data_IF_903458718238
#
_entry.id   IF_903458718238
#
_cell.length_a   1.000
_cell.length_b   1.000
_cell.length_c   1.000
_cell.angle_alpha   90.00
_cell.angle_beta   90.00
_cell.angle_gamma   90.00
#
_symmetry.space_group_name_H-M   'P 1'
#
loop_
_entity.id
_entity.type
_entity.pdbx_description
1 polymer ?
#
# COMPACT_ATOMS: atom_id res chain seq x y z
N UNK A 1 44.62 23.63 -0.46
CA UNK A 1 44.11 24.73 0.38
C UNK A 1 42.48 23.59 -0.02
N UNK A 2 42.29 23.03 0.31
CA UNK A 2 40.56 21.79 0.43
C UNK A 2 39.55 22.98 0.91
N UNK A 3 38.95 23.25 -0.47
CA UNK A 3 37.17 23.87 0.51
C UNK A 3 36.72 22.49 -0.02
N UNK A 4 36.11 22.29 1.43
CA UNK A 4 34.97 21.44 1.60
C UNK A 4 33.48 22.28 1.30
N UNK A 5 33.08 21.38 0.40
CA UNK A 5 31.97 21.77 0.29
C UNK A 5 30.64 21.27 1.44
N UNK A 6 29.52 21.60 1.61
CA UNK A 6 29.14 20.88 2.54
C UNK A 6 27.73 19.69 1.44
N UNK A 7 27.46 18.85 2.59
CA UNK A 7 26.50 17.95 2.33
C UNK A 7 25.29 18.32 2.34
N UNK A 8 24.78 18.37 1.40
CA UNK A 8 22.91 18.82 1.81
C UNK A 8 22.36 18.52 2.49
N UNK A 9 22.23 18.71 4.31
CA UNK A 9 21.37 17.76 5.21
C UNK A 9 20.55 17.61 4.63
N UNK A 10 19.61 16.45 5.40
CA UNK A 10 18.61 16.04 5.23
C UNK A 10 17.56 16.33 5.65
N UNK A 11 16.73 17.11 4.86
CA UNK A 11 15.76 18.05 5.28
C UNK A 11 14.30 17.00 5.73
N UNK A 12 14.35 17.21 7.55
CA UNK A 12 13.30 16.35 8.44
C UNK A 12 12.46 17.26 7.49
N UNK A 13 11.36 16.29 7.75
CA UNK A 13 9.96 16.76 7.08
C UNK A 13 9.49 17.66 8.40
N UNK A 14 8.70 19.18 7.95
CA UNK A 14 8.42 19.81 8.88
C UNK A 14 7.60 19.37 10.12
N UNK A 15 8.07 19.82 11.18
CA UNK A 15 8.10 19.61 12.86
C UNK A 15 6.10 19.22 12.62
N UNK A 16 5.94 18.04 13.23
CA UNK A 16 4.15 17.92 13.53
C UNK A 16 4.44 18.75 14.65
N UNK A 17 2.97 19.98 14.79
CA UNK A 17 2.48 20.15 15.57
C UNK A 17 0.83 19.35 16.20
N UNK A 18 1.19 18.72 16.66
CA UNK A 18 0.17 17.75 17.66
C UNK A 18 -0.56 18.47 17.90
N UNK A 19 -1.73 19.08 17.48
CA UNK A 19 -2.95 19.56 18.19
C UNK A 19 -3.71 17.87 19.47
N UNK A 20 -3.54 17.72 20.50
CA UNK A 20 -3.76 16.82 21.10
C UNK A 20 -5.27 17.47 21.38
N UNK A 21 -5.77 16.20 21.15
CA UNK A 21 -7.28 15.35 21.14
C UNK A 21 -7.44 15.60 22.90
N UNK A 22 -8.28 15.76 24.22
CA UNK A 22 -8.52 15.34 25.26
C UNK A 22 -8.26 13.93 25.43
N UNK A 23 -7.34 13.04 26.04
CA UNK A 23 -7.55 11.46 26.79
C UNK A 23 -8.84 11.17 27.05
N UNK A 24 -9.89 10.96 26.63
CA UNK A 24 -10.87 9.94 27.05
C UNK A 24 -10.71 8.52 26.90
N UNK A 25 -10.02 7.66 27.92
CA UNK A 25 -11.04 6.33 28.03
C UNK A 25 -11.53 5.64 28.01
N UNK A 26 -11.82 5.11 26.84
CA UNK A 26 -13.58 4.36 27.08
C UNK A 26 -12.97 3.00 26.70
N UNK A 27 -13.01 2.55 28.05
CA UNK A 27 -12.89 1.32 28.09
C UNK A 27 -14.54 0.79 27.43
N UNK A 28 -14.59 0.08 26.35
CA UNK A 28 -15.52 -0.09 25.69
C UNK A 28 -15.52 -1.31 24.56
N UNK A 29 -15.86 -2.44 24.84
CA UNK A 29 -15.73 -3.31 24.02
C UNK A 29 -15.82 -3.51 23.26
N UNK A 30 -15.58 -3.48 21.83
CA UNK A 30 -15.44 -3.56 20.15
C UNK A 30 -16.26 -4.81 20.07
N UNK A 31 -17.32 -4.44 20.05
CA UNK A 31 -18.38 -5.58 18.92
C UNK A 31 -18.09 -5.14 18.03
N UNK A 32 -17.52 -5.94 17.06
CA UNK A 32 -17.65 -6.17 15.52
C UNK A 32 -19.17 -6.55 14.89
N UNK A 33 -20.09 -5.77 14.99
CA UNK A 33 -21.43 -5.65 13.68
C UNK A 33 -20.64 -4.84 12.83
N UNK A 34 -20.62 -6.12 11.33
CA UNK A 34 -20.21 -5.24 10.27
C UNK A 34 -21.50 -4.46 10.00
N UNK A 35 -21.03 -2.94 9.57
CA UNK A 35 -22.50 -2.29 9.78
C UNK A 35 -22.97 -2.21 7.98
N UNK A 36 -24.38 -2.69 8.42
CA UNK A 36 -25.06 -3.10 6.79
C UNK A 36 -24.95 -1.75 6.44
N UNK A 37 -24.20 -1.31 4.92
CA UNK A 37 -24.40 0.23 4.60
C UNK A 37 -25.80 0.62 4.31
N UNK A 38 -25.99 0.94 4.95
CA UNK A 38 -27.39 2.34 4.63
C UNK A 38 -26.58 3.64 4.27
N UNK A 39 -26.92 3.75 2.97
CA UNK A 39 -26.67 4.68 2.15
C UNK A 39 -28.33 5.25 1.83
N UNK A 40 -28.73 5.77 2.45
CA UNK A 40 -29.94 7.10 2.52
C UNK A 40 -29.03 7.81 1.40
N UNK A 41 -30.01 7.18 0.05
CA UNK A 41 -30.01 8.42 -1.43
C UNK A 41 -30.52 9.76 -0.84
N UNK A 42 -30.04 11.20 -0.66
CA UNK A 42 -30.20 12.39 -0.87
C UNK A 42 -30.83 12.43 -1.73
N UNK A 43 -32.55 12.78 -1.24
CA UNK A 43 -33.76 13.23 -1.95
C UNK A 43 -33.98 14.48 -2.61
N UNK A 44 -32.91 16.04 -2.30
CA UNK A 44 -32.82 17.14 -2.33
C UNK A 44 -31.41 17.84 -2.49
N UNK A 45 -31.06 17.76 -4.11
CA UNK A 45 -30.18 18.89 -4.79
C UNK A 45 -30.90 19.61 -5.57
N UNK A 46 -31.03 20.79 -5.08
CA UNK A 46 -31.51 22.43 -5.69
C UNK A 46 -30.31 22.44 -6.44
N UNK A 47 -30.79 23.17 -7.89
CA UNK A 47 -29.97 23.08 -9.01
C UNK A 47 -28.74 24.04 -8.37
N UNK A 48 -27.76 23.40 -7.54
CA UNK A 48 -26.74 24.34 -7.04
C UNK A 48 -26.01 23.87 -8.38
N UNK A 49 -24.77 25.21 -8.73
CA UNK A 49 -23.63 24.58 -9.50
C UNK A 49 -22.44 23.46 -9.12
N UNK A 50 -22.30 22.61 -9.76
CA UNK A 50 -21.48 21.27 -9.38
C UNK A 50 -20.65 21.91 -8.51
N UNK A 51 -20.05 21.28 -6.97
CA UNK A 51 -19.42 22.02 -6.16
C UNK A 51 -18.01 21.61 -6.55
N UNK A 52 -17.32 21.18 -7.50
CA UNK A 52 -16.27 20.63 -8.64
C UNK A 52 -16.19 20.32 -9.63
N UNK A 53 -15.32 20.78 -10.57
CA UNK A 53 -15.23 19.92 -12.02
C UNK A 53 -14.10 19.14 -12.06
N UNK A 54 -14.29 18.43 -12.46
CA UNK A 54 -13.69 17.04 -12.52
C UNK A 54 -12.78 17.47 -14.07
N UNK A 55 -11.19 17.44 -13.57
CA UNK A 55 -10.32 17.45 -14.56
C UNK A 55 -9.85 16.25 -15.06
N UNK A 56 -9.60 15.03 -14.29
CA UNK A 56 -9.27 13.57 -14.73
C UNK A 56 -9.18 12.41 -13.54
N UNK A 57 -9.56 11.25 -14.14
CA UNK A 57 -9.15 10.01 -13.34
C UNK A 57 -7.81 9.20 -13.88
N UNK A 58 -7.18 8.89 -13.25
CA UNK A 58 -6.18 7.88 -13.28
C UNK A 58 -4.88 7.26 -12.23
N UNK A 59 -4.19 6.40 -12.98
CA UNK A 59 -3.88 5.55 -11.92
C UNK A 59 -2.11 6.49 -12.09
N UNK A 60 -1.83 7.17 -10.45
CA UNK A 60 -0.67 7.71 -10.67
C UNK A 60 0.61 7.21 -10.34
N UNK A 61 0.55 6.39 -9.78
CA UNK A 61 1.75 4.95 -9.67
C UNK A 61 0.93 3.34 -9.70
N UNK A 62 1.93 2.69 -10.50
CA UNK A 62 1.51 1.16 -10.24
C UNK A 62 3.20 0.43 -10.45
N UNK A 63 2.97 -0.45 -8.86
CA UNK A 63 4.32 -0.88 -8.74
C UNK A 63 4.19 -2.61 -8.94
N UNK A 64 4.88 -3.07 -9.17
CA UNK A 64 4.33 -4.72 -10.17
C UNK A 64 5.76 -5.49 -9.54
N UNK A 65 5.34 -6.48 -9.11
CA UNK A 65 6.59 -7.98 -8.71
C UNK A 65 6.41 -8.80 -9.39
N UNK A 66 7.39 -9.51 -10.23
CA UNK A 66 7.60 -10.42 -11.12
C UNK A 66 8.28 -11.33 -10.19
N UNK A 67 7.70 -12.64 -10.71
CA UNK A 67 8.15 -13.87 -9.72
C UNK A 67 9.12 -14.84 -10.53
N UNK A 68 10.20 -15.22 -10.67
CA UNK A 68 11.36 -15.60 -11.30
C UNK A 68 12.95 -15.75 -10.82
N UNK A 69 13.46 -16.26 -12.04
CA UNK A 69 14.92 -16.37 -11.63
C UNK A 69 15.91 -15.55 -12.42
N UNK A 70 16.62 -14.92 -11.45
CA UNK A 70 17.90 -13.75 -12.31
C UNK A 70 19.03 -14.72 -13.31
N UNK A 71 19.13 -14.51 -14.29
CA UNK A 71 20.48 -15.20 -14.92
C UNK A 71 21.61 -14.84 -14.49
N UNK A 72 22.31 -16.37 -14.28
CA UNK A 72 23.55 -16.12 -14.03
C UNK A 72 24.55 -14.94 -14.94
N UNK A 73 24.23 -15.07 -16.00
CA UNK A 73 25.21 -14.06 -17.06
C UNK A 73 24.46 -12.51 -16.63
N UNK A 74 23.28 -12.39 -16.24
CA UNK A 74 23.18 -11.21 -16.04
C UNK A 74 23.39 -10.77 -14.85
N UNK A 75 23.45 -11.38 -13.43
CA UNK A 75 23.74 -11.09 -12.22
C UNK A 75 25.65 -10.79 -11.93
N UNK A 76 26.38 -11.41 -12.80
CA UNK A 76 27.30 -11.16 -12.95
C UNK A 76 27.65 -9.83 -13.43
N UNK A 77 27.06 -9.33 -14.74
CA UNK A 77 27.15 -8.20 -15.14
C UNK A 77 26.46 -6.94 -14.50
N UNK A 78 25.51 -7.42 -13.82
CA UNK A 78 24.92 -6.69 -13.26
C UNK A 78 25.73 -6.56 -11.55
N UNK A 79 26.91 -6.95 -10.87
CA UNK A 79 27.73 -7.06 -10.17
C UNK A 79 29.16 -6.09 -10.78
N UNK A 80 29.45 -6.34 -11.93
CA UNK A 80 30.63 -5.59 -12.64
C UNK A 80 29.83 -4.02 -12.84
N UNK A 81 28.89 -3.88 -12.99
CA UNK A 81 27.89 -2.52 -13.32
C UNK A 81 27.96 -1.58 -11.88
N UNK A 82 27.47 -2.58 -11.03
CA UNK A 82 27.17 -1.88 -9.71
C UNK A 82 28.83 -1.41 -8.84
N UNK A 83 29.45 -2.19 -9.01
CA UNK A 83 31.30 -2.07 -8.65
C UNK A 83 31.53 -0.83 -9.55
N UNK A 84 31.31 -0.60 -10.94
CA UNK A 84 31.76 0.57 -11.32
C UNK A 84 30.84 1.78 -10.73
N UNK A 85 29.51 1.83 -10.47
CA UNK A 85 28.32 2.90 -9.83
C UNK A 85 29.13 3.20 -8.34
N UNK A 86 29.88 1.96 -7.72
CA UNK A 86 30.75 2.54 -6.78
C UNK A 86 32.41 3.66 -6.46
N UNK A 87 32.67 3.62 -8.08
CA UNK A 87 33.75 4.27 -8.32
C UNK A 87 34.06 5.78 -7.36
N UNK A 88 35.02 6.34 -7.05
CA UNK A 88 35.33 7.30 -6.66
C UNK A 88 35.19 8.98 -7.41
N UNK A 89 35.44 8.30 -8.81
CA UNK A 89 35.04 9.49 -10.31
C UNK A 89 34.09 9.34 -10.89
N UNK A 90 32.85 10.24 -10.83
CA UNK A 90 31.62 10.84 -11.22
C UNK A 90 31.33 10.35 -13.01
N UNK A 91 33.33 10.34 -13.41
CA UNK A 91 32.63 10.12 -15.57
C UNK A 91 33.19 8.71 -15.08
N UNK A 92 33.32 7.44 -14.22
CA UNK A 92 32.83 6.43 -14.49
C UNK A 92 32.02 5.66 -13.85
N UNK A 93 31.32 6.24 -12.81
CA UNK A 93 30.18 6.01 -12.30
C UNK A 93 29.49 6.62 -13.78
N UNK A 94 29.23 7.38 -14.02
CA UNK A 94 28.60 7.20 -15.21
C UNK A 94 28.44 6.25 -15.87
N UNK A 95 29.71 5.45 -16.27
CA UNK A 95 29.28 4.41 -17.47
C UNK A 95 28.36 3.03 -16.45
N UNK A 96 28.25 2.64 -15.22
CA UNK A 96 27.65 2.21 -14.99
C UNK A 96 26.11 2.13 -15.32
N UNK A 97 25.85 1.74 -16.99
CA UNK A 97 24.84 1.70 -17.31
C UNK A 97 24.76 0.72 -18.61
N UNK A 98 23.59 -0.39 -18.42
CA UNK A 98 22.67 -1.30 -19.21
C UNK A 98 21.74 -0.92 -20.08
N UNK A 99 21.70 -1.67 -21.66
CA UNK A 99 21.08 -1.33 -23.02
C UNK A 99 19.63 -2.86 -22.42
N UNK A 100 18.83 -2.49 -22.07
CA UNK A 100 17.74 -3.90 -22.66
C UNK A 100 16.60 -3.15 -22.88
N UNK A 101 16.75 -4.14 -24.72
CA UNK A 101 15.76 -3.82 -25.06
C UNK A 101 15.91 -1.94 -25.97
N UNK A 102 14.90 -1.23 -25.43
CA UNK A 102 14.92 0.02 -25.87
C UNK A 102 15.40 0.99 -24.79
N UNK A 103 15.70 0.51 -23.80
CA UNK A 103 15.64 1.60 -22.53
C UNK A 103 17.18 1.30 -21.82
N UNK A 104 17.89 2.24 -21.82
CA UNK A 104 18.64 2.51 -20.95
C UNK A 104 18.94 2.93 -19.44
N UNK A 105 18.97 1.75 -18.69
CA UNK A 105 18.93 2.09 -17.56
C UNK A 105 20.48 2.10 -16.65
N UNK A 106 20.47 3.41 -15.87
CA UNK A 106 21.53 3.42 -14.48
C UNK A 106 21.21 2.64 -13.64
N UNK A 107 22.78 2.13 -13.37
CA UNK A 107 22.59 0.84 -12.40
C UNK A 107 22.78 1.83 -10.85
N UNK A 108 22.31 1.94 -9.93
CA UNK A 108 22.55 2.23 -8.66
C UNK A 108 23.88 1.68 -7.88
N UNK A 109 24.36 2.72 -7.07
CA UNK A 109 25.60 1.88 -6.39
C UNK A 109 25.08 1.03 -5.14
N UNK A 110 24.17 1.36 -4.68
CA UNK A 110 23.74 0.46 -3.76
C UNK A 110 22.04 0.02 -4.55
N UNK A 111 22.24 -1.48 -3.61
CA UNK A 111 20.57 -1.86 -3.37
C UNK A 111 19.39 -1.05 -2.59
N UNK A 112 18.15 -1.84 -2.69
CA UNK A 112 17.05 -1.17 -1.89
C UNK A 112 16.58 -2.37 -0.91
N UNK A 113 16.39 -2.21 0.06
CA UNK A 113 16.51 -3.08 1.25
C UNK A 113 16.95 -4.35 1.42
N UNK A 114 16.54 -5.40 0.48
CA UNK A 114 16.59 -6.77 0.32
C UNK A 114 16.90 -7.15 -1.19
N UNK A 115 16.97 -6.10 -1.85
CA UNK A 115 16.76 -6.02 -3.35
C UNK A 115 18.54 -5.66 -3.58
N UNK A 116 19.28 -6.62 -4.29
CA UNK A 116 20.39 -6.72 -4.62
C UNK A 116 21.26 -5.21 -5.54
N UNK A 117 20.24 -5.33 -6.91
CA UNK A 117 20.30 -3.88 -7.56
C UNK A 117 18.99 -3.19 -7.60
N UNK A 118 19.41 -1.93 -7.87
CA UNK A 118 18.69 -0.82 -8.34
C UNK A 118 19.19 -0.99 -9.80
N UNK A 119 17.80 -0.90 -10.51
CA UNK A 119 18.35 -0.05 -12.01
C UNK A 119 17.29 0.80 -12.26
N UNK A 120 17.30 2.21 -12.99
CA UNK A 120 16.26 2.90 -13.26
C UNK A 120 16.64 3.64 -14.25
N UNK A 121 15.47 4.41 -14.70
CA UNK A 121 15.66 5.22 -16.14
C UNK A 121 14.33 6.05 -15.86
N UNK A 122 13.50 7.09 -17.08
CA UNK A 122 12.59 8.06 -16.65
C UNK A 122 11.43 7.58 -16.60
N UNK A 123 11.34 5.75 -17.09
CA UNK A 123 9.91 5.25 -17.32
C UNK A 123 10.04 4.22 -15.80
N UNK A 124 10.75 3.38 -15.38
CA UNK A 124 10.91 2.60 -14.93
C UNK A 124 12.27 2.71 -14.05
N UNK A 125 11.55 2.20 -12.34
CA UNK A 125 12.60 1.65 -11.16
C UNK A 125 12.55 0.38 -10.91
N UNK A 126 13.60 -0.36 -10.97
CA UNK A 126 13.55 -1.80 -11.15
C UNK A 126 14.36 -2.41 -9.94
N UNK A 127 14.01 -3.11 -8.43
CA UNK A 127 14.36 -3.59 -7.67
C UNK A 127 14.68 -5.18 -7.83
N UNK A 128 15.91 -5.48 -7.76
CA UNK A 128 16.44 -6.52 -8.72
C UNK A 128 16.62 -7.78 -7.65
N UNK A 129 16.15 -8.94 -7.57
CA UNK A 129 16.96 -10.51 -6.53
C UNK A 129 17.25 -11.08 -7.45
N UNK A 130 17.98 -11.96 -6.40
CA UNK A 130 18.22 -13.26 -7.44
C UNK A 130 16.84 -14.16 -7.69
N UNK A 131 15.66 -13.79 -7.30
CA UNK A 131 14.71 -14.86 -7.03
C UNK A 131 14.36 -15.71 -5.73
N UNK A 132 14.23 -16.32 -6.05
CA UNK A 132 13.82 -18.21 -5.18
C UNK A 132 12.44 -17.38 -3.74
N UNK A 133 13.00 -16.50 -3.02
CA UNK A 133 12.21 -15.95 -1.83
C UNK A 133 11.93 -14.29 -1.94
N UNK A 134 12.03 -13.67 -2.56
CA UNK A 134 11.94 -12.11 -2.68
C UNK A 134 11.43 -12.53 -4.54
N UNK A 135 10.38 -11.65 -5.34
CA UNK A 135 9.91 -11.38 -6.80
C UNK A 135 11.74 -10.94 -7.36
N UNK A 136 11.87 -11.88 -8.69
CA UNK A 136 12.93 -11.47 -9.37
C UNK A 136 13.33 -9.69 -9.37
N UNK A 137 12.08 -9.27 -9.55
CA UNK A 137 11.57 -7.51 -10.06
C UNK A 137 10.54 -7.11 -9.06
N UNK A 138 11.04 -5.78 -8.49
CA UNK A 138 9.77 -5.47 -7.57
C UNK A 138 9.98 -4.00 -8.40
N UNK A 139 9.19 -3.36 -9.11
CA UNK A 139 9.22 -2.56 -10.58
C UNK A 139 8.20 -1.58 -10.14
N UNK A 140 8.48 -0.37 -9.77
CA UNK A 140 8.02 0.89 -10.26
C UNK A 140 7.80 1.58 -12.22
N UNK A 141 6.47 1.91 -12.05
CA UNK A 141 6.03 2.66 -13.40
C UNK A 141 6.10 4.21 -13.27
N UNK A 142 6.77 4.81 -13.72
CA UNK A 142 6.13 6.39 -13.79
C UNK A 142 4.82 6.60 -14.05
N UNK A 143 4.76 8.06 -13.33
CA UNK A 143 3.23 8.51 -13.50
C UNK A 143 3.31 9.24 -15.00
N UNK A 144 4.14 9.74 -15.27
CA UNK A 144 4.74 10.49 -16.71
C UNK A 144 3.91 9.74 -18.24
N UNK A 145 4.90 8.31 -17.61
CA UNK A 145 4.91 6.86 -18.83
C UNK A 145 3.65 6.67 -18.56
N UNK A 146 3.11 6.39 -17.16
CA UNK A 146 1.35 5.72 -17.01
C UNK A 146 0.34 6.39 -18.09
N UNK A 147 0.73 8.12 -18.38
CA UNK A 147 0.22 9.27 -18.15
C UNK A 147 0.25 9.26 -20.20
N UNK A 148 1.21 8.69 -20.41
CA UNK A 148 1.39 8.83 -22.09
C UNK A 148 1.35 7.70 -22.66
N UNK A 149 0.92 6.43 -21.95
CA UNK A 149 1.03 5.52 -22.88
C UNK A 149 0.11 4.77 -22.70
N UNK A 150 -0.42 4.48 -21.06
CA UNK A 150 -1.45 3.65 -20.34
C UNK A 150 -0.68 2.63 -19.77
N UNK A 151 -2.05 1.79 -18.91
CA UNK A 151 -0.89 0.90 -18.18
C UNK A 151 -0.51 -0.73 -18.88
N UNK A 152 -1.31 -0.89 -19.79
CA UNK A 152 -1.33 -1.91 -20.79
C UNK A 152 -0.05 -2.00 -21.35
N UNK A 153 0.52 -0.74 -22.28
CA UNK A 153 1.55 -0.51 -23.09
C UNK A 153 2.77 -0.42 -22.08
N UNK A 154 2.35 0.15 -20.99
CA UNK A 154 3.85 0.78 -20.32
C UNK A 154 4.16 -1.25 -19.27
N UNK A 155 3.10 -1.86 -18.96
CA UNK A 155 3.34 -3.27 -18.54
C UNK A 155 3.91 -4.17 -19.45
N UNK A 156 3.23 -4.23 -20.69
CA UNK A 156 3.89 -5.10 -21.83
C UNK A 156 5.62 -5.09 -22.17
N UNK A 157 5.86 -3.59 -21.83
CA UNK A 157 7.22 -2.98 -22.18
C UNK A 157 8.23 -3.80 -20.97
N UNK A 158 7.93 -3.19 -19.76
CA UNK A 158 7.86 -3.38 -18.64
C UNK A 158 8.06 -4.98 -18.56
N UNK A 159 7.29 -5.72 -18.67
CA UNK A 159 7.84 -7.23 -18.94
C UNK A 159 8.90 -8.28 -20.21
N UNK A 160 8.81 -7.03 -20.76
CA UNK A 160 10.16 -7.68 -21.92
C UNK A 160 11.34 -7.22 -21.48
N UNK A 161 11.17 -5.85 -20.50
CA UNK A 161 12.39 -5.51 -19.85
C UNK A 161 13.25 -7.34 -18.88
N UNK A 162 12.05 -7.28 -18.32
CA UNK A 162 11.98 -8.02 -17.11
C UNK A 162 12.51 -9.70 -17.76
N UNK A 163 12.10 -9.99 -18.53
CA UNK A 163 12.27 -11.33 -19.19
C UNK A 163 13.57 -11.08 -20.03
N UNK A 164 14.09 -10.02 -19.84
CA UNK A 164 15.48 -10.24 -20.26
C UNK A 164 16.89 -10.30 -19.39
N UNK A 165 16.24 -10.04 -17.81
CA UNK A 165 16.99 -10.21 -17.29
C UNK A 165 17.21 -11.38 -17.13
N UNK A 166 16.08 -12.67 -16.97
CA UNK A 166 16.32 -13.96 -16.75
C UNK A 166 14.42 -14.73 -17.00
N UNK A 167 14.50 -15.63 -15.89
CA UNK A 167 13.37 -16.63 -16.04
C UNK A 167 12.14 -15.94 -15.52
N UNK A 168 10.77 -16.09 -15.91
CA UNK A 168 9.49 -15.02 -15.35
C UNK A 168 8.63 -16.02 -15.42
N UNK A 169 8.12 -16.53 -14.31
CA UNK A 169 7.19 -17.81 -13.70
C UNK A 169 5.84 -17.57 -14.12
N UNK A 170 5.28 -15.99 -13.92
CA UNK A 170 4.03 -15.97 -13.68
C UNK A 170 3.86 -14.56 -14.35
N UNK A 171 2.45 -13.93 -14.40
CA UNK A 171 2.13 -12.56 -14.89
C UNK A 171 2.75 -12.33 -13.32
N UNK A 172 3.05 -10.25 -14.08
CA UNK A 172 2.89 -9.39 -13.15
C UNK A 172 2.18 -9.29 -11.73
N UNK A 173 2.21 -9.82 -10.70
CA UNK A 173 1.52 -9.22 -9.74
C UNK A 173 1.62 -7.41 -8.81
N UNK A 174 0.17 -6.73 -8.93
CA UNK A 174 0.14 -5.69 -8.60
C UNK A 174 0.65 -5.79 -6.87
N UNK A 175 1.40 -4.79 -6.87
CA UNK A 175 1.84 -4.77 -5.65
C UNK A 175 1.48 -3.24 -4.99
N UNK A 176 1.65 -2.65 -5.34
CA UNK A 176 0.57 -1.26 -4.99
C UNK A 176 0.10 -0.87 -6.49
N UNK A 177 -1.06 0.29 -5.99
CA UNK A 177 -1.71 0.75 -7.15
C UNK A 177 -2.65 2.12 -6.67
N UNK A 178 -2.00 3.75 -6.90
CA UNK A 178 -2.05 4.53 -6.70
C UNK A 178 -3.41 5.09 -7.31
N UNK A 179 -4.90 5.17 -6.95
CA UNK A 179 -5.58 5.82 -8.26
C UNK A 179 -6.04 7.25 -7.43
N UNK A 180 -5.94 8.21 -8.90
CA UNK A 180 -6.21 9.52 -8.16
C UNK A 180 -7.23 9.74 -9.31
N UNK A 181 -7.98 11.33 -8.55
CA UNK A 181 -8.58 12.65 -9.60
C UNK A 181 -8.34 13.44 -9.11
N UNK A 182 -8.14 14.44 -10.31
CA UNK A 182 -7.62 15.98 -10.02
C UNK A 182 -9.15 16.98 -10.33
N UNK A 183 -9.06 17.48 -9.74
CA UNK A 183 -10.68 18.68 -9.33
C UNK A 183 -10.45 19.81 -9.10
N UNK A 184 -11.28 20.70 -9.83
CA UNK A 184 -11.22 22.24 -9.42
C UNK A 184 -12.09 22.39 -8.23
N UNK A 185 -11.96 22.64 -7.32
CA UNK A 185 -13.36 22.98 -5.89
C UNK A 185 -13.90 24.12 -6.21
N UNK A 186 -14.97 24.49 -6.14
CA UNK A 186 -15.74 25.61 -6.01
C UNK A 186 -15.74 26.12 -4.39
N UNK A 187 -15.56 25.19 -3.11
CA UNK A 187 -16.02 25.86 -2.41
C UNK A 187 -14.23 25.57 -1.41
N UNK A 188 -13.98 26.46 -0.55
CA UNK A 188 -12.54 26.27 0.50
C UNK A 188 -12.48 25.22 0.82
N UNK A 189 -11.34 24.46 0.63
CA UNK A 189 -10.94 22.73 0.89
C UNK A 189 -10.16 22.47 2.55
N UNK A 190 -10.49 23.75 3.06
CA UNK A 190 -9.87 24.01 4.54
C UNK A 190 -11.30 23.80 5.59
N UNK A 191 -12.17 24.12 5.32
CA UNK A 191 -13.37 24.56 5.44
C UNK A 191 -13.86 23.05 6.43
N UNK A 192 -13.46 22.10 6.63
CA UNK A 192 -14.31 20.87 7.29
C UNK A 192 -13.25 20.58 8.37
N UNK A 193 -13.87 19.99 8.93
CA UNK A 193 -13.91 19.54 10.62
C UNK A 193 -13.06 17.82 10.58
N UNK A 194 -12.14 17.73 11.12
CA UNK A 194 -11.39 15.81 11.23
C UNK A 194 -12.34 15.34 10.92
N UNK A 195 -13.85 15.56 11.72
CA UNK A 195 -14.82 14.22 12.05
C UNK A 195 -15.51 14.64 11.18
N UNK A 196 -15.62 15.28 9.64
CA UNK A 196 -16.66 14.72 8.77
C UNK A 196 -15.85 13.86 7.69
N UNK A 197 -14.71 13.43 8.02
CA UNK A 197 -14.12 12.14 7.65
C UNK A 197 -14.78 11.13 7.99
N UNK A 198 -15.76 10.15 7.49
CA UNK A 198 -15.91 9.09 8.03
C UNK A 198 -15.42 7.97 7.08
N UNK A 199 -14.41 7.49 7.77
CA UNK A 199 -13.65 5.86 7.54
C UNK A 199 -13.52 4.98 8.32
N UNK A 200 -12.82 4.25 7.81
CA UNK A 200 -12.77 2.92 8.43
C UNK A 200 -10.76 2.99 9.00
N UNK A 201 -10.19 4.07 8.87
CA UNK A 201 -8.99 4.43 9.08
C UNK A 201 -8.91 4.74 10.43
N UNK A 202 -7.51 4.47 11.24
CA UNK A 202 -7.65 5.12 12.52
C UNK A 202 -6.69 6.50 12.93
N UNK A 203 -6.06 6.72 11.44
CA UNK A 203 -5.63 7.98 11.59
C UNK A 203 -5.75 9.07 10.56
N UNK A 204 -5.92 9.78 11.01
CA UNK A 204 -6.85 11.40 10.37
C UNK A 204 -5.43 12.96 10.60
N UNK A 205 -4.83 13.52 9.81
CA UNK A 205 -4.53 14.35 9.97
C UNK A 205 -4.67 15.63 8.81
N UNK A 206 -4.62 17.04 9.19
CA UNK A 206 -4.82 17.57 8.42
C UNK A 206 -3.16 18.46 8.34
N UNK A 207 -2.61 18.56 6.97
CA UNK A 207 -1.48 19.20 6.68
C UNK A 207 -1.55 20.74 6.46
N UNK A 208 -0.48 21.78 6.69
CA UNK A 208 -0.23 23.03 6.82
C UNK A 208 1.28 23.08 6.28
N UNK A 209 1.02 23.99 5.17
CA UNK A 209 2.51 24.55 4.57
C UNK A 209 2.77 26.15 5.32
N UNK A 210 3.74 26.50 4.44
CA UNK A 210 4.41 27.81 5.16
C UNK A 210 3.79 29.02 4.87
N UNK A 211 3.49 29.71 6.08
CA UNK A 211 2.21 30.67 6.59
C UNK A 211 0.94 30.32 6.91
N UNK A 212 0.68 29.44 7.55
CA UNK A 212 -0.26 28.16 7.68
C UNK A 212 -1.41 28.16 7.17
N UNK A 213 -0.99 28.14 5.66
CA UNK A 213 -1.74 27.71 4.30
C UNK A 213 -1.84 26.43 4.49
N UNK A 214 -3.23 26.33 4.38
CA UNK A 214 -3.70 24.27 4.70
C UNK A 214 -3.69 23.57 3.02
N UNK A 215 -2.68 22.80 3.20
CA UNK A 215 -2.48 22.01 1.93
C UNK A 215 -3.20 20.51 1.55
N UNK A 216 -3.66 20.08 3.00
CA UNK A 216 -4.77 18.82 2.46
C UNK A 216 -4.95 18.22 3.63
N UNK A 217 -5.28 16.85 3.21
CA UNK A 217 -5.65 15.40 4.36
C UNK A 217 -5.19 14.32 4.24
N UNK A 218 -4.56 14.03 5.20
CA UNK A 218 -3.78 12.67 5.45
C UNK A 218 -4.73 11.55 6.10
N UNK A 219 -5.62 10.66 5.52
CA UNK A 219 -6.45 9.59 6.20
C UNK A 219 -5.78 8.31 5.59
N UNK A 220 -5.68 7.30 6.67
CA UNK A 220 -5.19 5.93 6.75
C UNK A 220 -3.59 6.17 6.67
N UNK A 221 -2.86 6.92 7.08
CA UNK A 221 -1.43 6.59 7.18
C UNK A 221 -0.15 5.28 7.97
N UNK A 222 0.01 4.96 6.65
CA UNK A 222 0.97 3.76 7.25
C UNK A 222 0.06 2.49 7.11
N UNK A 223 -1.67 2.73 6.57
CA UNK A 223 -2.17 1.55 6.37
C UNK A 223 -2.28 0.54 5.58
N UNK A 224 -2.88 0.11 4.75
CA UNK A 224 -2.81 -1.20 3.83
C UNK A 224 -3.56 -0.38 2.94
N UNK A 225 -4.53 0.67 2.89
CA UNK A 225 -5.36 1.91 2.43
C UNK A 225 -4.91 3.27 2.53
N UNK A 226 -4.27 4.43 2.10
CA UNK A 226 -4.24 5.50 2.69
C UNK A 226 -4.73 6.65 1.11
N UNK A 227 -5.66 7.36 1.80
CA UNK A 227 -5.79 8.39 1.09
C UNK A 227 -5.47 10.12 1.51
N UNK A 228 -5.03 10.47 -0.21
CA UNK A 228 -4.51 12.02 -0.04
C UNK A 228 -5.70 12.91 -0.37
N UNK A 229 -5.99 13.76 0.18
CA UNK A 229 -6.37 14.87 -0.42
C UNK A 229 -5.73 16.02 -0.42
N UNK A 230 -4.84 16.82 -1.40
CA UNK A 230 -3.92 17.78 -1.33
C UNK A 230 -4.11 18.81 -2.18
N UNK A 231 -3.47 19.78 -2.40
CA UNK A 231 -3.50 20.96 -3.56
C UNK A 231 -2.02 20.40 -4.54
N UNK A 232 -2.21 20.22 -5.71
CA UNK A 232 -2.24 19.62 -6.70
C UNK A 232 -1.27 20.27 -7.59
N UNK A 233 -1.64 21.82 -7.45
CA UNK A 233 -0.92 22.82 -8.20
C UNK A 233 0.07 22.92 -7.44
N UNK A 234 0.00 23.40 -6.01
CA UNK A 234 1.47 23.61 -5.46
C UNK A 234 2.17 22.74 -5.10
N UNK A 235 1.61 20.98 -5.02
CA UNK A 235 2.51 19.82 -5.14
C UNK A 235 3.75 19.66 -6.50
N UNK A 236 2.86 20.21 -7.61
CA UNK A 236 3.41 20.16 -8.74
C UNK A 236 4.49 21.43 -8.89
N UNK A 237 4.53 22.65 -8.56
CA UNK A 237 5.96 23.72 -8.21
C UNK A 237 6.44 23.37 -7.84
N UNK A 238 6.11 22.59 -5.94
CA UNK A 238 7.18 22.54 -5.36
C UNK A 238 8.19 21.52 -5.23
N UNK A 239 7.43 20.34 -5.45
CA UNK A 239 8.15 18.73 -5.30
C UNK A 239 7.92 18.36 -6.73
N UNK A 240 7.40 18.08 -7.07
CA UNK A 240 6.98 16.71 -8.10
C UNK A 240 7.89 17.29 -9.19
N UNK A 241 7.54 18.83 -10.12
CA UNK A 241 8.17 19.47 -10.85
C UNK A 241 6.92 18.62 -12.18
N UNK A 242 5.93 18.08 -12.25
CA UNK A 242 5.11 17.00 -13.39
C UNK A 242 4.65 18.07 -14.40
N UNK A 243 4.93 19.15 -15.07
CA UNK A 243 4.12 20.10 -15.49
C UNK A 243 3.74 19.55 -16.21
N UNK A 244 3.78 18.67 -16.83
CA UNK A 244 3.12 17.82 -17.91
C UNK A 244 1.74 17.79 -17.75
N UNK A 245 1.05 17.99 -16.12
CA UNK A 245 -0.40 17.87 -15.99
C UNK A 245 -1.02 19.39 -16.50
N UNK A 246 -0.32 20.29 -16.53
CA UNK A 246 -1.06 21.64 -17.00
C UNK A 246 -1.74 21.48 -17.94
N UNK A 247 -0.76 20.68 -19.38
CA UNK A 247 -1.44 20.44 -20.36
C UNK A 247 -2.88 19.96 -20.33
N UNK A 248 -3.04 18.62 -19.85
CA UNK A 248 -4.14 17.83 -19.36
C UNK A 248 -5.20 18.25 -18.63
N UNK A 249 -4.65 19.41 -17.94
CA UNK A 249 -5.92 19.77 -17.16
C UNK A 249 -6.69 21.41 -18.20
N UNK A 250 -5.48 22.01 -18.92
CA UNK A 250 -6.62 23.00 -19.52
C UNK A 250 -7.65 22.55 -20.54
N UNK A 251 -6.52 20.83 -21.30
CA UNK A 251 -7.50 20.28 -22.27
C UNK A 251 -8.84 20.27 -21.54
N UNK A 252 -9.14 20.52 -20.08
CA UNK A 252 -10.21 19.42 -19.92
C UNK A 252 -11.10 21.38 -18.64
N UNK A 253 -10.11 22.49 -19.63
CA UNK A 253 -10.78 23.65 -19.05
C UNK A 253 -10.36 24.23 -17.83
N UNK A 254 -9.05 23.97 -17.37
CA UNK A 254 -8.42 24.27 -16.29
C UNK A 254 -7.87 25.90 -16.61
N UNK A 255 -7.85 26.90 -16.11
CA UNK A 255 -7.15 28.01 -16.12
C UNK A 255 -6.16 28.26 -15.32
N UNK A 256 -4.88 28.93 -15.43
CA UNK A 256 -3.85 29.53 -14.53
C UNK A 256 -4.13 29.51 -13.06
N UNK A 257 -4.79 30.15 -13.07
CA UNK A 257 -5.85 30.94 -11.83
C UNK A 257 -6.24 30.18 -10.38
N UNK A 258 -7.01 29.05 -11.23
CA UNK A 258 -8.06 27.91 -10.81
C UNK A 258 -6.87 26.94 -9.69
N UNK A 259 -7.22 26.64 -8.53
CA UNK A 259 -6.83 25.84 -7.50
C UNK A 259 -7.16 24.28 -8.09
N UNK A 260 -5.88 23.16 -8.23
CA UNK A 260 -6.38 21.96 -8.94
C UNK A 260 -5.75 21.23 -7.32
N UNK A 261 -7.08 20.34 -6.83
CA UNK A 261 -7.10 19.14 -5.94
C UNK A 261 -7.12 18.02 -6.38
N UNK A 262 -6.36 17.01 -5.79
CA UNK A 262 -6.04 16.12 -6.06
C UNK A 262 -6.75 14.79 -4.85
N UNK A 263 -7.73 14.04 -4.95
CA UNK A 263 -8.04 13.15 -4.70
C UNK A 263 -7.26 11.47 -4.87
N UNK A 264 -6.37 11.10 -4.42
CA UNK A 264 -6.00 10.21 -4.25
C UNK A 264 -5.99 8.75 -3.27
N UNK A 265 -5.72 7.56 -3.63
CA UNK A 265 -6.03 6.73 -3.02
C UNK A 265 -4.77 5.73 -3.48
N UNK A 266 -3.54 5.78 -2.10
CA UNK A 266 -2.62 4.56 -2.27
C UNK A 266 -3.21 3.40 -1.59
N UNK A 267 -3.22 1.92 -2.52
CA UNK A 267 -3.53 0.83 -1.93
C UNK A 267 -2.59 -0.04 -1.91
N UNK A 268 -2.14 -0.95 -1.30
CA UNK A 268 -1.21 -1.46 -0.90
C UNK A 268 -1.80 -3.31 -1.65
N UNK A 269 -0.37 -4.44 -1.61
CA UNK A 269 -1.25 -5.56 -2.33
C UNK A 269 -1.37 -6.43 -1.25
N UNK A 270 -1.84 -5.84 -0.19
CA UNK A 270 -3.08 -6.36 0.45
C UNK A 270 -3.72 -6.19 0.94
N UNK A 271 -4.47 -4.96 0.45
CA UNK A 271 -5.91 -4.70 0.06
C UNK A 271 -6.10 -5.19 -1.06
N UNK A 272 -5.49 -4.82 -2.02
CA UNK A 272 -6.00 -5.38 -3.25
C UNK A 272 -5.99 -7.24 -3.49
N UNK A 273 -5.25 -7.65 -2.96
CA UNK A 273 -5.11 -9.03 -2.34
C UNK A 273 -6.89 -9.63 -1.95
N UNK A 274 -7.02 -8.37 -0.89
CA UNK A 274 -8.66 -8.75 -0.58
C UNK A 274 -9.98 -8.52 -1.01
N UNK A 275 -9.68 -7.50 -2.04
CA UNK A 275 -10.23 -7.00 -3.37
C UNK A 275 -10.33 -7.80 -4.60
N UNK A 276 -9.38 -8.83 -4.06
CA UNK A 276 -9.41 -9.87 -5.54
C UNK A 276 -9.06 -8.88 -6.60
N UNK A 277 -8.07 -8.35 -6.50
CA UNK A 277 -7.34 -7.72 -7.81
C UNK A 277 -5.89 -7.85 -7.06
N UNK A 278 -5.37 -8.82 -8.08
CA UNK A 278 -4.10 -9.68 -8.07
C UNK A 278 -2.74 -8.88 -9.26
N UNK A 279 -3.54 -9.01 -10.52
CA UNK A 279 -2.63 -8.96 -12.02
C UNK A 279 -3.25 -7.70 -12.56
N UNK A 280 -2.62 -7.28 -13.30
CA UNK A 280 -2.55 -6.06 -14.21
C UNK A 280 -3.89 -6.07 -15.03
N UNK A 281 -4.46 -7.33 -15.62
CA UNK A 281 -6.28 -7.18 -16.25
C UNK A 281 -6.94 -7.00 -14.91
N UNK A 282 -6.21 -7.53 -14.17
CA UNK A 282 -7.53 -7.62 -12.44
C UNK A 282 -7.94 -6.09 -12.67
N UNK A 283 -6.97 -5.29 -12.07
CA UNK A 283 -6.47 -3.79 -12.10
C UNK A 283 -7.39 -3.26 -12.78
N UNK A 284 -7.08 -3.11 -14.05
CA UNK A 284 -7.79 -2.47 -14.95
C UNK A 284 -9.49 -3.00 -15.47
N UNK A 285 -9.95 -3.93 -15.10
CA UNK A 285 -11.02 -4.42 -14.96
C UNK A 285 -12.30 -3.97 -13.97
N UNK A 286 -11.19 -3.90 -12.76
CA UNK A 286 -12.16 -3.73 -11.69
C UNK A 286 -11.61 -2.02 -11.05
N UNK A 287 -11.08 -1.50 -12.42
CA UNK A 287 -10.81 0.51 -11.57
C UNK A 287 -12.46 1.08 -11.23
N UNK A 288 -13.10 1.24 -11.60
CA UNK A 288 -14.73 1.62 -11.17
C UNK A 288 -15.15 1.14 -10.04
N UNK A 289 -14.84 0.26 -9.41
CA UNK A 289 -15.47 -0.55 -8.41
C UNK A 289 -14.29 -0.49 -7.32
N UNK A 290 -13.59 -0.74 -7.92
CA UNK A 290 -12.14 -0.08 -6.59
C UNK A 290 -12.48 1.37 -5.97
N UNK A 291 -12.72 2.31 -7.55
CA UNK A 291 -13.13 3.89 -6.76
C UNK A 291 -14.35 3.57 -5.86
N UNK A 292 -15.35 3.29 -6.38
CA UNK A 292 -16.66 2.88 -5.35
C UNK A 292 -16.20 2.51 -4.00
N UNK A 293 -15.35 1.58 -4.39
CA UNK A 293 -15.14 0.60 -2.79
C UNK A 293 -14.09 1.73 -1.76
N UNK A 294 -13.55 2.73 -2.49
CA UNK A 294 -12.61 3.10 -1.62
C UNK A 294 -13.66 4.80 -1.06
N UNK A 295 -14.23 5.27 -2.15
CA UNK A 295 -15.14 6.71 -1.96
C UNK A 295 -16.77 6.32 -0.60
N UNK A 296 -17.06 5.05 -1.22
CA UNK A 296 -18.29 4.67 -0.24
C UNK A 296 -17.93 4.13 1.02
N UNK A 297 -17.25 3.21 0.91
CA UNK A 297 -17.17 2.38 1.77
C UNK A 297 -15.84 2.07 2.87
N UNK A 298 -15.05 2.88 2.24
CA UNK A 298 -13.78 3.17 3.31
C UNK A 298 -13.60 4.21 3.88
N UNK A 299 -13.91 5.48 2.69
CA UNK A 299 -13.46 6.65 2.86
C UNK A 299 -14.99 7.56 2.51
N UNK A 300 -15.58 8.96 3.46
CA UNK A 300 -16.50 9.42 2.87
C UNK A 300 -16.13 10.80 3.50
N UNK A 301 -16.57 11.92 3.12
CA UNK A 301 -16.52 12.98 3.66
C UNK A 301 -18.09 13.21 3.50
N UNK A 302 -18.50 13.69 5.04
CA UNK A 302 -19.75 13.86 5.44
C UNK A 302 -20.52 15.30 5.39
N UNK A 303 -21.64 15.60 5.56
CA UNK A 303 -22.14 16.84 6.10
C UNK A 303 -22.33 16.71 7.64
N UNK A 304 -21.96 17.67 8.48
CA UNK A 304 -22.36 17.92 9.71
C UNK A 304 -23.75 17.40 9.83
N UNK A 305 -23.98 16.20 10.82
CA UNK A 305 -25.69 16.03 11.05
C UNK A 305 -25.49 15.84 12.84
N UNK A 306 -26.59 16.28 13.55
CA UNK A 306 -27.02 15.78 14.81
C UNK A 306 -26.63 14.65 15.41
N UNK A 307 -26.66 13.53 14.59
CA UNK A 307 -26.52 11.97 15.13
C UNK A 307 -25.26 11.82 15.71
N UNK A 308 -25.21 11.14 16.52
CA UNK A 308 -23.80 10.37 17.23
C UNK A 308 -23.33 9.78 16.54
N UNK A 309 -23.70 8.61 15.93
CA UNK A 309 -23.55 8.28 14.79
C UNK A 309 -23.15 8.64 13.50
N UNK A 310 -22.19 8.57 13.16
CA UNK A 310 -21.71 9.76 11.71
C UNK A 310 -21.53 8.71 10.57
N UNK A 311 -21.54 7.49 10.32
CA UNK A 311 -22.29 6.45 9.44
C UNK A 311 -23.44 7.23 8.68
N UNK A 312 -24.51 7.48 9.69
CA UNK A 312 -25.91 7.97 8.96
C UNK A 312 -25.97 10.14 8.51
N UNK A 313 -24.59 10.54 8.85
CA UNK A 313 -24.59 11.77 8.01
C UNK A 313 -24.51 11.46 6.68
N UNK A 314 -25.14 13.16 5.84
CA UNK A 314 -25.21 12.63 4.71
C UNK A 314 -23.86 12.25 3.96
N UNK A 315 -23.71 12.54 2.82
CA UNK A 315 -22.49 12.59 1.91
C UNK A 315 -22.15 14.18 2.04
N UNK A 316 -21.37 15.07 1.74
CA UNK A 316 -20.83 15.85 1.31
C UNK A 316 -21.25 16.02 -0.29
N UNK A 317 -21.98 16.96 -0.52
CA UNK A 317 -22.00 17.17 -2.59
C UNK A 317 -20.72 17.34 -3.08
N UNK A 318 -19.78 17.67 -2.58
CA UNK A 318 -18.52 17.75 -3.08
C UNK A 318 -17.70 15.97 -3.42
N UNK A 319 -18.19 15.45 -2.09
CA UNK A 319 -17.39 13.78 -1.99
C UNK A 319 -18.86 13.17 -3.11
N UNK A 320 -19.55 13.34 -3.66
CA UNK A 320 -20.86 12.40 -4.33
C UNK A 320 -20.07 12.92 -5.67
N UNK A 321 -19.73 13.91 -6.53
CA UNK A 321 -19.42 14.27 -7.73
C UNK A 321 -17.86 13.14 -7.33
N UNK A 322 -16.77 13.49 -6.32
CA UNK A 322 -16.03 12.70 -6.57
C UNK A 322 -16.09 10.95 -6.58
N UNK A 323 -16.82 10.85 -5.73
CA UNK A 323 -17.73 9.19 -5.48
C UNK A 323 -17.69 8.72 -7.22
N UNK A 324 -19.23 9.50 -7.80
CA UNK A 324 -19.29 9.28 -8.90
C UNK A 324 -18.65 9.69 -10.09
N UNK A 325 -17.13 9.97 -10.13
CA UNK A 325 -16.25 10.08 -11.33
C UNK A 325 -15.95 8.79 -11.93
N UNK A 326 -16.44 8.90 -13.58
CA UNK A 326 -16.31 7.14 -13.98
C UNK A 326 -14.36 7.09 -14.40
N UNK A 327 -14.27 5.76 -14.11
CA UNK A 327 -13.44 5.14 -14.12
C UNK A 327 -13.19 4.14 -15.34
N UNK A 328 -14.03 4.31 -16.85
CA UNK A 328 -14.27 3.38 -17.92
C UNK A 328 -15.91 3.85 -18.47
N UNK A 329 -15.80 2.97 -19.10
CA UNK A 329 -17.34 3.12 -20.28
C UNK A 329 -18.43 2.33 -19.05
N UNK A 330 -17.86 1.48 -18.82
CA UNK A 330 -19.05 0.81 -17.59
C UNK A 330 -18.83 1.11 -15.86
N UNK A 331 -20.19 1.15 -15.69
CA UNK A 331 -20.17 1.57 -14.00
C UNK A 331 -20.32 0.60 -13.75
N UNK A 332 -19.42 -0.12 -12.65
CA UNK A 332 -19.21 -1.05 -11.46
C UNK A 332 -19.40 -0.73 -9.89
N UNK A 333 -20.41 -1.67 -9.31
CA UNK A 333 -20.40 -1.40 -7.68
C UNK A 333 -19.18 -1.64 -7.48
N UNK A 334 -19.46 -0.94 -5.71
CA UNK A 334 -18.33 -0.97 -5.21
C UNK A 334 -17.21 -2.73 -4.90
N UNK A 335 -16.32 -2.54 -4.90
CA UNK A 335 -15.73 -4.21 -4.57
C UNK A 335 -16.21 -4.61 -3.34
N UNK A 336 -16.49 -6.10 -3.09
CA UNK A 336 -16.31 -6.24 -1.80
C UNK A 336 -14.82 -6.74 -1.25
N UNK A 337 -14.25 -6.55 0.15
CA UNK A 337 -13.52 -6.52 0.59
C UNK A 337 -13.53 -8.01 1.29
N UNK A 338 -13.16 -9.47 0.98
CA UNK A 338 -12.96 -10.66 1.12
C UNK A 338 -11.56 -10.60 1.92
N UNK A 339 -11.69 -10.07 2.96
CA UNK A 339 -10.65 -10.91 4.31
C UNK A 339 -10.02 -12.09 3.85
N UNK A 340 -9.14 -12.21 3.67
CA UNK A 340 -8.49 -13.54 3.75
C UNK A 340 -8.64 -14.18 5.10
N UNK A 341 -8.76 -15.49 5.50
CA UNK A 341 -9.19 -16.23 6.53
C UNK A 341 -7.69 -15.67 7.75
N UNK A 342 -8.11 -14.67 9.18
CA UNK A 342 -6.77 -14.24 9.68
C UNK A 342 -6.09 -15.82 10.40
N UNK A 343 -6.45 -16.63 9.95
CA UNK A 343 -6.09 -18.23 10.41
C UNK A 343 -5.04 -18.43 9.89
N UNK A 344 -3.97 -18.45 11.00
CA UNK A 344 -2.46 -18.32 10.39
C UNK A 344 -2.20 -20.32 9.79
N UNK A 345 -1.69 -19.80 8.61
CA UNK A 345 -1.72 -20.88 7.75
C UNK A 345 -0.47 -21.94 8.73
N UNK A 346 0.16 -23.34 8.17
CA UNK A 346 1.06 -23.90 8.92
C UNK A 346 2.19 -23.80 8.64
N UNK A 347 2.41 -23.27 7.71
CA UNK A 347 3.80 -22.99 7.38
C UNK A 347 4.19 -21.25 8.17
N UNK A 348 3.40 -20.70 8.30
CA UNK A 348 3.45 -19.52 9.01
C UNK A 348 3.72 -19.77 10.85
N UNK A 349 2.81 -21.06 11.06
CA UNK A 349 3.03 -21.03 12.76
C UNK A 349 3.89 -21.97 12.66
N UNK A 350 4.68 -22.77 11.87
CA UNK A 350 6.14 -23.82 11.99
C UNK A 350 6.84 -23.13 11.97
N UNK A 351 6.91 -22.50 10.63
CA UNK A 351 8.17 -21.48 9.92
C UNK A 351 8.64 -20.46 11.26
N UNK A 352 7.87 -19.75 11.93
CA UNK A 352 8.02 -18.52 12.39
C UNK A 352 8.06 -19.23 14.02
N UNK A 353 7.03 -19.79 14.55
CA UNK A 353 7.18 -20.13 15.62
C UNK A 353 8.11 -21.00 15.92
N UNK A 354 9.19 -22.02 15.32
CA UNK A 354 9.97 -22.61 15.31
C UNK A 354 11.41 -21.95 14.87
N UNK A 355 11.33 -20.50 13.76
CA UNK A 355 12.34 -19.19 13.79
C UNK A 355 12.18 -18.97 15.23
N UNK A 356 11.51 -18.05 16.62
CA UNK A 356 11.95 -18.13 17.42
C UNK A 356 12.75 -19.14 18.43
N UNK A 357 12.65 -20.44 18.47
CA UNK A 357 13.25 -21.30 18.95
C UNK A 357 14.76 -21.42 18.97
N UNK A 358 14.87 -21.37 17.33
CA UNK A 358 16.16 -21.03 16.71
C UNK A 358 17.33 -20.39 17.02
N UNK A 359 16.43 -19.09 17.35
CA UNK A 359 17.10 -17.65 17.38
C UNK A 359 17.00 -17.86 19.20
N UNK A 360 16.60 -18.36 19.84
CA UNK A 360 16.80 -18.17 21.26
C UNK A 360 17.93 -19.43 21.47
N UNK A 361 18.16 -20.66 20.92
CA UNK A 361 19.18 -21.90 20.70
C UNK A 361 20.32 -21.14 20.26
N UNK A 362 20.20 -20.29 19.14
CA UNK A 362 21.63 -19.96 18.73
C UNK A 362 22.05 -18.34 19.67
N UNK A 363 21.14 -18.13 20.98
CA UNK A 363 21.68 -17.22 21.65
C UNK A 363 22.57 -17.51 23.03
N UNK A 364 22.10 -19.31 22.86
CA UNK A 364 22.10 -19.63 24.29
C UNK A 364 23.12 -20.78 23.75
N UNK A 365 23.89 -20.77 22.78
CA UNK A 365 24.74 -21.76 22.28
C UNK A 365 23.95 -23.14 22.72
N UNK A 366 23.17 -23.07 22.47
CA UNK A 366 22.19 -24.46 22.39
C UNK A 366 22.46 -25.67 21.15
N UNK A 367 22.81 -26.64 20.78
CA UNK A 367 22.61 -27.03 19.18
C UNK A 367 21.41 -28.30 19.38
N UNK A 368 21.22 -29.10 20.52
CA UNK A 368 20.10 -30.01 21.10
C UNK A 368 19.03 -29.39 20.75
N UNK A 369 17.94 -30.11 19.95
CA UNK A 369 16.68 -29.32 19.69
C UNK A 369 15.76 -29.28 21.13
N UNK A 370 15.62 -30.24 21.80
CA UNK A 370 14.80 -31.23 22.71
C UNK A 370 15.27 -30.09 24.40
N UNK A 371 16.68 -30.11 24.05
CA UNK A 371 17.28 -29.34 25.12
C UNK A 371 16.72 -27.68 24.90
N UNK A 372 16.93 -27.38 24.19
CA UNK A 372 16.55 -25.75 23.39
C UNK A 372 14.90 -25.59 24.01
N UNK A 373 14.12 -26.01 23.21
CA UNK A 373 12.84 -26.25 23.59
C UNK A 373 12.74 -26.38 24.92
N UNK A 374 12.99 -27.24 26.04
CA UNK A 374 13.12 -26.95 27.26
C UNK A 374 13.68 -25.88 28.09
N UNK A 375 14.69 -25.31 27.46
CA UNK A 375 15.43 -24.19 28.48
C UNK A 375 14.45 -23.15 27.96
N UNK A 376 13.90 -22.90 26.71
CA UNK A 376 12.87 -22.12 25.97
C UNK A 376 11.87 -22.27 27.04
N UNK A 377 11.32 -22.93 27.26
CA UNK A 377 9.89 -23.26 28.05
C UNK A 377 10.01 -22.60 29.49
N UNK A 378 11.53 -23.35 30.00
CA UNK A 378 11.76 -22.56 31.18
C UNK A 378 11.87 -21.02 31.44
N UNK A 379 12.48 -20.74 30.59
CA UNK A 379 12.99 -18.84 30.99
C UNK A 379 11.85 -18.44 30.21
N UNK A 380 10.86 -18.54 29.54
CA UNK A 380 9.73 -18.34 29.64
C UNK A 380 9.27 -18.49 30.63
N UNK A 381 8.85 -19.03 31.08
CA UNK A 381 7.86 -19.25 32.45
C UNK A 381 8.51 -18.23 33.62
N UNK A 382 10.07 -18.10 33.27
CA UNK A 382 10.54 -17.48 34.08
C UNK A 382 10.49 -15.95 33.90
N UNK A 383 10.28 -15.52 32.58
CA UNK A 383 10.05 -14.30 32.30
C UNK A 383 8.56 -13.66 32.72
N UNK A 384 7.58 -14.76 32.24
CA UNK A 384 5.93 -14.29 32.65
C UNK A 384 6.07 -14.22 34.00
N UNK A 385 6.29 -15.22 34.69
CA UNK A 385 6.21 -15.15 36.63
C UNK A 385 6.89 -13.48 37.27
N UNK A 386 8.24 -13.29 36.72
CA UNK A 386 8.50 -11.86 36.88
C UNK A 386 7.40 -11.18 36.36
N UNK A 387 6.70 -10.67 35.83
CA UNK A 387 5.81 -9.95 35.40
C UNK A 387 4.02 -10.24 35.79
N UNK A 388 4.18 -10.93 36.95
CA UNK A 388 2.72 -11.55 37.40
C UNK A 388 1.98 -12.37 36.86
N UNK A 389 2.20 -13.19 35.77
CA UNK A 389 1.61 -14.25 35.21
C UNK A 389 2.13 -15.28 34.65
N UNK A 390 1.62 -16.73 35.19
CA UNK A 390 2.36 -17.20 34.20
C UNK A 390 2.46 -17.85 32.71
N UNK A 391 3.15 -18.91 32.43
CA UNK A 391 3.15 -18.78 30.82
C UNK A 391 2.35 -19.17 30.28
N UNK A 392 1.51 -20.30 31.38
CA UNK A 392 0.28 -21.31 31.15
C UNK A 392 -0.92 -20.22 30.93
N UNK A 393 -0.73 -19.42 31.92
CA UNK A 393 -1.99 -18.62 32.24
C UNK A 393 -1.82 -17.46 30.94
N UNK A 394 -0.53 -16.80 30.40
CA UNK A 394 -0.68 -15.95 29.51
C UNK A 394 -0.99 -16.71 27.92
N UNK A 395 -0.81 -17.62 27.69
CA UNK A 395 -0.55 -18.16 26.66
C UNK A 395 -2.20 -19.06 26.47
N UNK A 396 -2.76 -19.46 27.11
CA UNK A 396 -4.44 -19.96 27.50
C UNK A 396 -5.09 -18.85 27.46
N UNK A 397 -4.86 -17.51 27.61
CA UNK A 397 -5.37 -16.02 27.59
C UNK A 397 -5.18 -15.64 25.78
N UNK A 398 -3.97 -15.59 25.33
CA UNK A 398 -3.91 -15.28 23.87
C UNK A 398 -4.97 -16.24 22.87
N UNK A 399 -4.90 -17.64 23.41
CA UNK A 399 -5.05 -18.73 23.28
C UNK A 399 -6.72 -18.56 22.70
N UNK A 400 -7.70 -18.37 24.01
CA UNK A 400 -8.71 -17.80 24.12
C UNK A 400 -9.57 -16.08 22.97
N UNK A 401 -8.27 -15.47 23.33
CA UNK A 401 -8.78 -14.51 22.55
C UNK A 401 -8.70 -14.61 20.83
N UNK A 402 -7.51 -14.98 20.30
CA UNK A 402 -7.04 -15.79 19.05
C UNK A 402 -8.54 -17.09 18.74
N UNK A 403 -8.57 -17.74 19.42
CA UNK A 403 -10.10 -18.64 19.09
C UNK A 403 -11.09 -18.41 18.84
N UNK A 404 -11.51 -17.14 19.80
CA UNK A 404 -12.73 -16.50 19.29
C UNK A 404 -12.99 -15.49 18.04
N UNK A 405 -11.31 -14.83 17.57
CA UNK A 405 -11.26 -14.11 16.02
C UNK A 405 -11.43 -15.24 15.07
N UNK A 406 -10.69 -16.16 15.37
CA UNK A 406 -10.52 -17.26 14.15
C UNK A 406 -12.17 -18.36 14.43
N UNK A 407 -12.52 -18.49 14.93
CA UNK A 407 -14.59 -19.01 14.89
C UNK A 407 -15.23 -17.69 13.77
N UNK A 408 -15.35 -16.85 14.79
CA UNK A 408 -15.59 -15.27 13.72
C UNK A 408 -15.34 -15.54 12.46
N UNK A 409 -13.83 -15.72 11.95
CA UNK A 409 -13.94 -15.72 10.87
C UNK A 409 -14.39 -16.98 9.69
N UNK A 410 -13.78 -17.59 10.47
CA UNK A 410 -14.28 -19.35 9.96
C UNK A 410 -15.94 -19.34 9.68
N UNK A 411 -16.84 -18.60 10.61
CA UNK A 411 -18.39 -18.76 10.85
C UNK A 411 -19.04 -17.78 9.38
N UNK A 412 -17.84 -16.76 8.96
CA UNK A 412 -18.16 -16.09 7.61
C UNK A 412 -18.12 -16.43 6.47
N UNK A 413 -16.89 -17.19 6.29
CA UNK A 413 -16.61 -17.95 4.60
C UNK A 413 -16.48 -19.38 4.60
N UNK A 414 -17.35 -19.68 3.74
CA UNK A 414 -17.34 -21.24 3.46
C UNK A 414 -16.57 -21.32 2.79
N UNK A 415 -16.34 -20.74 2.23
CA UNK A 415 -15.18 -21.20 1.15
C UNK A 415 -13.73 -21.54 1.71
N UNK A 416 -13.16 -20.25 2.89
CA UNK A 416 -12.17 -20.73 3.55
C UNK A 416 -12.45 -22.42 4.76
N UNK A 417 -13.46 -22.75 4.75
CA UNK A 417 -13.66 -24.12 5.62
C UNK A 417 -13.22 -25.25 4.56
N UNK A 418 -13.34 -24.91 3.46
CA UNK A 418 -13.15 -26.12 2.38
C UNK A 418 -11.51 -26.38 2.05
N UNK A 419 -11.09 -24.53 2.08
CA UNK A 419 -9.57 -24.43 1.76
C UNK A 419 -9.09 -25.32 2.95
N UNK A 420 -9.04 -24.66 4.37
CA UNK A 420 -8.90 -25.39 5.36
C UNK A 420 -9.04 -27.32 5.52
N UNK A 421 -10.10 -27.40 5.57
CA UNK A 421 -10.58 -28.58 5.20
C UNK A 421 -9.85 -30.00 4.31
N UNK A 422 -9.05 -28.89 2.91
CA UNK A 422 -8.59 -29.52 1.77
C UNK A 422 -6.81 -29.91 2.48
N UNK A 423 -6.64 -28.50 2.86
CA UNK A 423 -5.35 -27.78 3.81
C UNK A 423 -5.07 -29.46 4.94
N UNK A 424 -5.90 -29.77 5.93
CA UNK A 424 -5.83 -30.61 7.01
C UNK A 424 -5.57 -31.92 6.37
N UNK A 425 -6.60 -31.86 5.58
CA UNK A 425 -6.70 -33.86 4.79
C UNK A 425 -5.26 -33.56 3.97
N UNK A 426 -5.06 -32.83 3.49
CA UNK A 426 -3.38 -32.29 2.66
C UNK A 426 -2.24 -32.97 3.97
N UNK A 427 -2.21 -32.85 5.08
CA UNK A 427 -1.23 -32.50 6.21
C UNK A 427 -1.46 -33.74 6.76
N UNK A 428 -2.39 -34.52 7.03
CA UNK A 428 -3.04 -36.05 7.52
C UNK A 428 -2.44 -37.39 6.47
N UNK A 429 -2.64 -36.80 5.05
CA UNK A 429 -1.58 -37.66 4.19
C UNK A 429 -0.40 -37.59 4.38
N UNK A 430 0.16 -37.01 4.00
CA UNK A 430 1.47 -36.31 4.55
C UNK A 430 2.00 -37.04 5.86
N UNK A 431 0.89 -36.83 6.72
CA UNK A 431 1.85 -37.27 7.89
C UNK A 431 1.72 -38.99 8.30
N UNK A 432 0.64 -39.97 7.67
CA UNK A 432 0.28 -40.89 7.36
C UNK A 432 1.26 -42.10 6.24
N UNK A 433 1.91 -41.02 5.54
CA UNK A 433 2.66 -41.76 4.42
C UNK A 433 1.89 -42.11 3.03
N UNK A 434 0.72 -41.77 3.16
CA UNK A 434 -0.24 -42.05 2.16
C UNK A 434 0.42 -40.88 0.97
N UNK A 435 0.99 -40.60 -0.47
CA UNK A 435 0.68 -39.93 -1.77
C UNK A 435 -0.32 -39.90 -1.97
#
# INVERSE_FOLDING_TARGET
>A
MHRNRPVPEDVEPPARTRVSAPDRRLDGEDREGTPLSNTVPSKYIEQIDPPCLVLRTAIDSLYLSYHGELSDEMFVRLEELKETAQDDEEEEQAKAQITIGNHLFAVASHGAGRFRFVLFDDRFRLNISKGSRLPLVYAQISSEYLTAVGVEVAEQELRFVVASLGRVDALAQVSRADLCLDFIPIVPMDQWAVQQWVTRARKKAAYWGTGDRFTGWMIGQGGNIQSRTYDKVLEVAEESHKTYLYDLWQARGWKAADPVWRQEFQTNRNALKELQVRTVPDLLANLDGLWHYFTEKWLRLAQLGSDSNKSRWPTHPLWEIISNAAWGDVTQPALQRIRASGLPTDDRLFTAGLGYVASFMGREGITNLSKGFKNFMHQADTYHRLRGESTARYVERKARVKGRLFSTINNRIHLDRIEAQKQAEAYRKAREGEE
#
